data_IF_879688146461
#
_entry.id   IF_879688146461
#
_cell.length_a   1.000
_cell.length_b   1.000
_cell.length_c   1.000
_cell.angle_alpha   90.00
_cell.angle_beta   90.00
_cell.angle_gamma   90.00
#
_symmetry.space_group_name_H-M   'P 1'
#
loop_
_entity.id
_entity.type
_entity.pdbx_description
1 polymer ?
#
# COMPACT_ATOMS: atom_id res chain seq x y z
N UNK A 1 6.18 -8.03 -15.29
CA UNK A 1 7.51 -8.18 -15.52
C UNK A 1 8.46 -7.42 -15.76
N UNK A 2 7.66 -6.68 -17.34
CA UNK A 2 8.78 -5.34 -17.76
C UNK A 2 8.96 -4.40 -17.55
N UNK A 3 7.55 -3.97 -16.52
CA UNK A 3 7.74 -2.83 -15.73
C UNK A 3 9.00 -1.89 -14.62
N UNK A 4 9.46 -3.54 -13.75
CA UNK A 4 10.59 -2.90 -12.73
C UNK A 4 11.84 -2.88 -13.36
N UNK A 5 12.35 -3.41 -14.92
CA UNK A 5 13.40 -3.62 -15.07
C UNK A 5 13.56 -2.07 -15.35
N UNK A 6 12.97 -1.42 -15.83
CA UNK A 6 13.28 -0.46 -16.30
C UNK A 6 13.28 1.16 -15.85
N UNK A 7 12.96 0.77 -14.35
CA UNK A 7 12.87 1.84 -13.71
C UNK A 7 11.63 2.79 -13.81
N UNK A 8 10.29 2.60 -14.73
CA UNK A 8 9.46 3.47 -14.67
C UNK A 8 8.56 2.71 -13.71
N UNK A 9 8.71 1.53 -12.78
CA UNK A 9 7.76 1.25 -12.30
C UNK A 9 7.85 2.15 -10.66
N UNK A 10 9.10 2.17 -10.37
CA UNK A 10 9.66 2.49 -9.42
C UNK A 10 9.73 4.48 -9.47
N UNK A 11 9.87 5.21 -10.12
CA UNK A 11 9.21 6.49 -10.79
C UNK A 11 7.80 6.76 -10.85
N UNK A 12 6.81 5.59 -11.34
CA UNK A 12 5.78 5.74 -10.80
C UNK A 12 5.04 5.73 -9.39
N UNK A 13 5.85 5.07 -8.84
CA UNK A 13 5.40 4.87 -7.39
C UNK A 13 5.42 6.09 -6.42
N UNK A 14 7.47 6.39 -6.68
CA UNK A 14 7.27 8.08 -6.21
C UNK A 14 6.49 9.52 -6.78
N UNK A 15 6.25 8.89 -7.64
CA UNK A 15 5.13 10.32 -8.33
C UNK A 15 3.74 9.88 -7.77
N UNK A 16 3.61 8.84 -7.17
CA UNK A 16 2.04 8.73 -6.81
C UNK A 16 2.38 8.70 -4.98
N UNK A 17 3.48 8.60 -4.35
CA UNK A 17 4.07 8.62 -3.14
C UNK A 17 3.14 10.52 -2.48
N UNK A 18 4.00 11.69 -3.76
CA UNK A 18 4.02 12.34 -3.85
C UNK A 18 2.76 13.62 -4.13
N UNK A 19 1.40 12.94 -4.22
CA UNK A 19 -0.10 13.98 -4.77
C UNK A 19 -0.62 14.20 -3.45
N UNK A 20 -0.99 14.61 -2.94
CA UNK A 20 -1.79 15.26 -1.59
C UNK A 20 -2.98 14.27 -1.61
N UNK A 21 -3.54 13.94 -2.37
CA UNK A 21 -4.74 12.99 -2.09
C UNK A 21 -4.40 11.42 -2.98
N UNK A 22 -4.12 10.36 -2.23
CA UNK A 22 -4.12 9.03 -3.29
C UNK A 22 -5.38 8.53 -2.71
N UNK A 23 -6.16 7.67 -3.75
CA UNK A 23 -7.38 6.66 -3.55
C UNK A 23 -6.45 5.53 -3.90
N UNK A 24 -6.62 4.91 -2.92
CA UNK A 24 -6.59 3.48 -3.22
C UNK A 24 -7.91 2.09 -3.62
N UNK A 25 -8.66 2.47 -4.63
CA UNK A 25 -9.72 1.66 -5.00
C UNK A 25 -9.58 0.37 -4.98
N UNK A 26 -10.60 -0.63 -4.46
CA UNK A 26 -10.88 -2.04 -4.63
C UNK A 26 -9.83 -2.46 -3.71
N UNK A 27 -9.74 -2.49 -2.70
CA UNK A 27 -8.38 -3.06 -1.53
C UNK A 27 -9.06 -4.48 -1.67
N UNK A 28 -8.21 -5.46 -1.51
CA UNK A 28 -8.46 -6.96 -1.07
C UNK A 28 -9.29 -7.76 -1.86
N UNK A 29 -8.98 -7.26 -2.95
CA UNK A 29 -9.53 -8.53 -4.08
C UNK A 29 -8.64 -9.94 -4.23
N UNK A 30 -7.21 -9.70 -4.05
CA UNK A 30 -6.29 -10.18 -3.72
C UNK A 30 -5.12 -10.27 -2.83
N UNK A 31 -4.75 -11.39 -2.16
CA UNK A 31 -3.52 -11.26 -1.20
C UNK A 31 -2.33 -10.83 -2.24
N UNK A 32 -1.57 -9.89 -1.54
CA UNK A 32 -0.31 -8.86 -2.22
C UNK A 32 1.05 -9.96 -1.91
N UNK A 33 1.42 -10.08 -2.97
CA UNK A 33 3.11 -10.73 -3.25
C UNK A 33 3.91 -9.89 -2.30
N UNK A 34 4.69 -10.53 -2.00
CA UNK A 34 5.69 -9.80 -0.99
C UNK A 34 6.30 -8.59 -1.34
N UNK A 35 6.95 -8.54 -3.15
CA UNK A 35 7.50 -7.61 -3.45
C UNK A 35 6.26 -6.25 -3.74
N UNK A 36 4.89 -6.47 -4.02
CA UNK A 36 3.98 -5.59 -3.39
C UNK A 36 3.94 -5.15 -2.65
N UNK A 37 3.93 -5.67 -1.32
CA UNK A 37 3.96 -5.23 0.13
C UNK A 37 4.79 -4.35 0.31
N UNK A 38 6.16 -4.70 0.03
CA UNK A 38 7.01 -3.77 -0.19
C UNK A 38 7.35 -2.79 -0.58
N UNK A 39 6.77 -2.67 -2.30
CA UNK A 39 6.58 -1.25 -2.73
C UNK A 39 5.54 -0.48 -2.39
N UNK A 40 4.20 -1.28 -1.44
CA UNK A 40 3.35 -0.49 -1.13
C UNK A 40 3.94 0.50 0.08
N UNK A 41 4.61 -0.21 1.27
CA UNK A 41 4.97 -0.06 2.53
C UNK A 41 5.77 1.16 2.28
N UNK A 42 7.23 1.22 1.48
CA UNK A 42 7.87 2.37 0.86
C UNK A 42 6.99 3.68 0.63
N UNK A 43 5.72 3.42 -0.20
CA UNK A 43 4.91 4.43 -0.79
C UNK A 43 4.11 4.99 0.47
N UNK A 44 3.68 3.96 1.30
CA UNK A 44 2.85 4.40 2.75
C UNK A 44 3.57 5.13 3.66
N UNK A 45 5.17 5.14 3.90
CA UNK A 45 6.35 5.32 4.57
C UNK A 45 6.56 6.89 4.08
N UNK A 46 6.65 7.03 2.76
CA UNK A 46 7.10 8.70 2.11
C UNK A 46 5.31 9.53 2.14
N UNK A 47 4.83 8.58 2.83
CA UNK A 47 3.21 9.34 2.48
C UNK A 47 2.94 10.06 4.15
N UNK A 48 3.57 9.19 4.95
CA UNK A 48 3.51 9.05 6.30
C UNK A 48 3.11 10.55 6.94
N UNK A 49 2.24 11.13 7.42
CA UNK A 49 2.33 12.36 8.33
C UNK A 49 2.69 13.41 7.18
N UNK A 50 2.40 13.09 6.04
CA UNK A 50 2.41 14.44 4.79
C UNK A 50 1.42 14.89 4.26
N UNK A 51 0.73 13.50 3.46
CA UNK A 51 -0.48 13.02 2.55
C UNK A 51 -1.15 12.07 2.74
N UNK A 52 -3.07 13.12 2.39
CA UNK A 52 -4.01 11.78 2.36
C UNK A 52 -3.88 10.71 1.65
N UNK A 53 -4.29 9.43 2.92
CA UNK A 53 -4.68 8.34 1.87
C UNK A 53 -5.69 7.68 1.89
N UNK A 54 -7.03 7.45 0.71
CA UNK A 54 -8.49 6.95 1.41
C UNK A 54 -7.77 5.34 0.30
N UNK A 55 -8.63 5.01 1.33
CA UNK A 55 -8.89 3.51 0.82
C UNK A 55 -10.04 2.78 0.67
N UNK A 56 -10.08 2.31 -0.43
CA UNK A 56 -12.28 1.70 -0.46
C UNK A 56 -11.87 0.00 -0.55
N UNK A 57 -12.43 -0.60 0.20
CA UNK A 57 -12.53 -1.87 0.14
C UNK A 57 -14.17 -2.56 0.49
N UNK A 58 -14.12 -3.73 0.25
CA UNK A 58 -15.58 -4.54 0.03
C UNK A 58 -15.53 -5.44 1.33
N UNK A 59 -13.66 -5.73 1.51
CA UNK A 59 -13.35 -6.52 3.06
C UNK A 59 -13.35 -5.99 4.05
N UNK A 60 -13.74 -6.07 5.34
CA UNK A 60 -13.82 -6.09 6.71
C UNK A 60 -12.70 -5.29 7.38
N UNK A 61 -12.41 -4.18 7.95
CA UNK A 61 -10.89 -3.83 7.95
C UNK A 61 -10.05 -4.95 8.69
N UNK A 62 -10.90 -5.83 10.12
CA UNK A 62 -10.63 -7.02 10.65
C UNK A 62 -9.92 -7.90 10.10
N UNK A 63 -10.26 -8.15 8.70
CA UNK A 63 -9.67 -9.33 7.70
C UNK A 63 -8.67 -8.39 6.70
N UNK A 64 -8.32 -7.82 6.90
CA UNK A 64 -7.06 -6.78 5.92
C UNK A 64 -5.74 -7.29 6.08
N UNK A 65 -5.66 -8.02 7.59
CA UNK A 65 -4.34 -8.42 7.80
C UNK A 65 -3.84 -9.68 6.68
N UNK A 66 -5.48 -10.45 6.44
CA UNK A 66 -5.06 -11.52 6.04
C UNK A 66 -4.77 -10.71 4.20
N UNK A 67 -5.19 -10.38 3.66
CA UNK A 67 -5.42 -9.66 2.70
C UNK A 67 -4.34 -9.02 2.57
N UNK A 68 -3.07 -8.29 3.05
CA UNK A 68 -1.92 -7.96 3.12
C UNK A 68 -1.03 -9.11 2.38
N UNK A 69 -1.43 -10.24 3.56
CA UNK A 69 -0.68 -11.32 3.48
C UNK A 69 0.23 -11.95 3.97
N UNK A 70 0.81 -13.38 4.18
CA UNK A 70 1.22 -13.98 5.28
C UNK A 70 2.94 -13.71 6.12
N UNK A 71 3.09 -12.50 6.00
CA UNK A 71 4.53 -11.44 6.87
C UNK A 71 3.38 -11.28 7.60
N UNK A 72 3.56 -11.06 8.68
CA UNK A 72 3.09 -10.44 9.63
C UNK A 72 3.67 -9.17 10.41
N UNK A 73 4.91 -9.26 9.99
CA UNK A 73 5.95 -8.12 10.27
C UNK A 73 5.31 -6.94 8.94
N UNK A 74 5.31 -7.29 7.71
CA UNK A 74 4.87 -6.35 7.06
C UNK A 74 3.17 -5.79 7.21
N UNK A 75 2.52 -7.14 7.23
CA UNK A 75 1.13 -6.77 7.70
C UNK A 75 0.59 -5.85 8.79
N UNK A 76 1.44 -6.11 9.42
CA UNK A 76 1.29 -4.85 10.76
C UNK A 76 1.57 -3.30 10.29
N UNK A 77 2.79 -3.64 10.08
CA UNK A 77 3.43 -1.94 9.57
C UNK A 77 2.48 -1.16 8.53
N UNK A 78 2.23 -2.50 7.57
CA UNK A 78 1.36 -1.55 6.43
C UNK A 78 -0.40 -1.18 6.87
N UNK A 79 -0.98 -1.60 8.09
CA UNK A 79 -2.04 -1.91 8.55
C UNK A 79 -1.99 -0.71 9.54
N UNK A 80 -1.19 -0.17 10.23
CA UNK A 80 -0.47 0.46 11.47
C UNK A 80 -0.50 1.77 10.04
N UNK A 81 -0.01 2.53 9.25
CA UNK A 81 0.15 3.14 8.39
C UNK A 81 -1.44 3.44 7.57
N UNK A 82 -1.84 2.61 7.36
CA UNK A 82 -3.55 2.53 6.52
C UNK A 82 -4.49 2.87 7.62
N UNK A 83 -4.99 2.67 8.90
CA UNK A 83 -5.79 2.42 9.57
C UNK A 83 -5.46 3.45 11.28
N UNK A 84 -3.89 2.86 11.32
CA UNK A 84 -3.89 4.03 12.79
C UNK A 84 -3.51 5.05 12.80
N UNK A 85 -2.93 5.59 11.56
CA UNK A 85 -2.48 6.87 11.57
C UNK A 85 -3.65 7.98 10.21
N UNK A 86 -4.88 7.35 10.27
CA UNK A 86 -6.44 8.39 9.71
C UNK A 86 -6.94 8.88 11.15
#
# INVERSE_FOLDING_TARGET
>A
ALARGDGRHARMLKSLARVELLILDDWGISVLTQSQRIDLLEMLEDRNGRASTIVTSQVPVDQWHEVIGDDPTLADAILDRLVHNA
#
